data_IF_844734402987
#
_entry.id   IF_844734402987
#
_cell.length_a   1.000
_cell.length_b   1.000
_cell.length_c   1.000
_cell.angle_alpha   90.00
_cell.angle_beta   90.00
_cell.angle_gamma   90.00
#
_symmetry.space_group_name_H-M   'P 1'
#
loop_
_entity.id
_entity.type
_entity.pdbx_description
1 polymer ?
#
# COMPACT_ATOMS: atom_id res chain seq x y z
N UNK A 1 18.37 3.97 -0.74
CA UNK A 1 19.06 3.16 0.05
C UNK A 1 19.93 1.50 -0.46
N UNK A 2 21.17 1.20 -0.41
CA UNK A 2 21.96 0.19 -0.75
C UNK A 2 22.43 -0.81 0.21
N UNK A 3 21.27 -1.76 0.40
CA UNK A 3 21.54 -2.52 1.71
C UNK A 3 22.90 -4.05 1.46
N UNK A 4 23.88 -3.83 1.43
CA UNK A 4 25.61 -4.70 1.30
C UNK A 4 25.77 -5.56 2.03
N UNK A 5 25.15 -7.08 1.52
CA UNK A 5 25.79 -8.36 2.70
C UNK A 5 26.65 -9.16 1.74
N UNK A 6 27.44 -8.68 0.45
CA UNK A 6 27.99 -9.42 0.05
C UNK A 6 29.38 -9.69 0.80
N UNK A 7 29.87 -8.50 1.65
CA UNK A 7 31.24 -8.52 2.43
C UNK A 7 31.12 -9.57 3.88
N UNK A 8 29.39 -10.41 3.94
CA UNK A 8 29.62 -11.11 5.06
C UNK A 8 30.11 -12.40 4.61
N UNK A 9 31.00 -13.16 5.43
CA UNK A 9 32.52 -13.80 5.04
C UNK A 9 31.47 -15.12 4.74
N UNK A 10 30.99 -15.48 5.85
CA UNK A 10 29.48 -17.18 6.23
C UNK A 10 28.81 -17.00 5.27
N UNK A 11 28.34 -16.09 4.07
CA UNK A 11 27.32 -15.39 3.39
C UNK A 11 26.03 -16.15 4.03
N UNK A 12 25.39 -15.97 5.03
CA UNK A 12 24.12 -15.79 5.81
C UNK A 12 23.70 -14.42 6.10
N UNK A 13 22.61 -14.14 6.39
CA UNK A 13 22.09 -12.70 6.98
C UNK A 13 21.01 -12.28 6.18
N UNK A 14 20.27 -11.39 6.60
CA UNK A 14 18.80 -10.48 6.01
C UNK A 14 19.49 -9.17 5.62
N UNK A 15 18.90 -8.72 5.02
CA UNK A 15 19.31 -7.23 4.81
C UNK A 15 18.35 -6.34 5.56
N UNK A 16 17.09 -6.59 5.46
CA UNK A 16 15.79 -6.19 6.69
C UNK A 16 15.18 -7.16 7.27
N UNK A 17 15.15 -6.85 8.10
CA UNK A 17 13.38 -7.75 8.98
C UNK A 17 12.37 -7.15 8.85
N UNK A 18 11.65 -7.66 8.52
CA UNK A 18 10.48 -5.92 7.92
C UNK A 18 9.09 -7.00 8.63
N UNK A 19 9.39 -7.42 10.00
CA UNK A 19 7.90 -7.58 10.97
C UNK A 19 7.44 -6.22 11.10
N UNK A 20 6.35 -6.08 10.28
CA UNK A 20 5.45 -4.92 10.89
C UNK A 20 4.12 -5.01 10.37
N UNK A 21 3.49 -3.73 10.65
CA UNK A 21 1.63 -3.21 10.62
C UNK A 21 1.55 -2.82 9.25
N UNK A 22 0.05 -2.00 9.56
CA UNK A 22 -0.36 -0.73 8.54
C UNK A 22 0.78 0.15 8.72
N UNK A 23 0.50 1.13 7.47
CA UNK A 23 1.37 2.59 7.57
C UNK A 23 2.85 2.29 7.34
N UNK A 24 3.25 1.28 6.93
CA UNK A 24 4.56 0.97 6.79
C UNK A 24 4.90 0.87 5.13
N UNK A 25 6.14 1.78 4.91
CA UNK A 25 6.11 1.19 3.18
C UNK A 25 7.93 0.90 3.32
N UNK A 26 8.41 0.12 2.51
CA UNK A 26 9.44 -0.14 1.99
C UNK A 26 9.52 0.45 0.54
N UNK A 27 10.61 1.66 -0.06
CA UNK A 27 10.38 2.58 -1.03
C UNK A 27 11.78 2.45 -1.57
N UNK A 28 12.90 2.13 -3.10
CA UNK A 28 13.58 2.75 -3.22
C UNK A 28 14.99 2.25 -2.64
N UNK A 29 15.09 0.89 -2.43
CA UNK A 29 15.95 0.28 -1.71
C UNK A 29 16.21 -1.16 -2.89
N UNK A 30 18.09 -0.99 -2.94
CA UNK A 30 18.68 -2.06 -3.49
C UNK A 30 19.15 -3.18 -2.74
N UNK A 31 19.01 -4.27 -2.30
CA UNK A 31 19.76 -5.03 -1.73
C UNK A 31 20.91 -6.02 -2.86
N UNK A 32 21.95 -6.01 -1.91
CA UNK A 32 23.28 -6.37 -3.11
C UNK A 32 23.41 -7.83 -2.22
N UNK A 33 23.24 -9.25 -2.76
CA UNK A 33 23.70 -9.97 -1.72
C UNK A 33 24.80 -11.33 -2.78
N UNK A 34 25.27 -12.06 -1.69
CA UNK A 34 26.29 -12.69 -2.78
C UNK A 34 25.34 -13.59 -3.68
N UNK A 35 25.88 -14.10 -4.98
CA UNK A 35 25.47 -15.11 -5.98
C UNK A 35 25.87 -16.61 -5.77
N UNK A 36 26.84 -16.47 -5.19
CA UNK A 36 28.18 -18.25 -4.92
C UNK A 36 26.69 -19.43 -4.70
N UNK A 37 26.40 -20.53 -5.04
CA UNK A 37 25.86 -21.40 -4.74
C UNK A 37 25.16 -22.17 -3.32
N UNK A 38 26.43 -21.31 -2.31
CA UNK A 38 26.38 -21.89 -1.25
C UNK A 38 26.20 -20.88 -0.44
N UNK A 39 25.77 -19.71 -0.58
CA UNK A 39 24.83 -18.23 -0.02
C UNK A 39 23.26 -19.18 0.66
N UNK A 40 23.15 -18.31 2.09
CA UNK A 40 21.90 -18.43 2.31
C UNK A 40 21.69 -17.07 2.63
N UNK A 41 21.84 -16.04 2.04
CA UNK A 41 21.34 -14.79 1.93
C UNK A 41 19.83 -14.37 1.69
N UNK A 42 19.28 -13.52 2.57
CA UNK A 42 18.32 -12.86 2.04
C UNK A 42 18.30 -11.11 1.96
N UNK A 43 17.01 -10.65 1.10
CA UNK A 43 16.81 -9.54 1.02
C UNK A 43 15.78 -8.93 2.31
N UNK A 44 15.06 -9.52 1.97
CA UNK A 44 13.94 -9.46 3.19
C UNK A 44 13.62 -10.83 3.73
N UNK A 45 13.54 -10.39 5.40
CA UNK A 45 13.44 -11.70 6.28
C UNK A 45 11.55 -10.97 6.68
N UNK A 46 11.02 -11.35 6.25
CA UNK A 46 9.25 -10.99 7.48
C UNK A 46 9.02 -12.67 7.91
N UNK A 47 8.93 -12.89 9.18
CA UNK A 47 8.62 -14.12 9.52
C UNK A 47 6.50 -14.02 9.83
N UNK A 48 6.37 -12.35 10.56
CA UNK A 48 5.12 -12.59 10.74
C UNK A 48 4.65 -11.02 10.27
N UNK A 49 3.72 -10.17 10.02
CA UNK A 49 2.78 -8.85 10.58
C UNK A 49 0.96 -8.90 10.17
N UNK A 50 1.08 -7.54 10.18
CA UNK A 50 -0.47 -7.26 9.19
C UNK A 50 -0.39 -6.36 8.06
N UNK A 51 0.25 -6.26 7.88
CA UNK A 51 1.32 -5.94 6.89
C UNK A 51 0.30 -4.38 5.96
N UNK A 52 1.37 -3.85 5.16
CA UNK A 52 0.98 -2.77 4.56
C UNK A 52 1.64 -2.72 3.15
N UNK A 53 2.51 -2.06 3.07
CA UNK A 53 3.53 -1.57 1.65
C UNK A 53 4.59 -1.80 0.60
N UNK A 54 5.06 -2.02 0.36
CA UNK A 54 6.61 -2.14 -0.10
C UNK A 54 6.38 -1.74 -2.16
N UNK A 55 7.18 -0.90 -2.36
CA UNK A 55 7.25 -0.21 -3.67
C UNK A 55 9.08 -0.21 -4.69
N UNK A 56 9.39 -0.44 -5.70
CA UNK A 56 10.47 -0.20 -6.25
C UNK A 56 11.94 -0.45 -5.53
N UNK A 57 11.22 -1.88 -5.46
CA UNK A 57 12.53 -2.67 -4.63
C UNK A 57 13.72 -3.33 -5.69
N UNK A 58 15.05 -3.13 -5.54
CA UNK A 58 15.94 -4.13 -6.62
C UNK A 58 16.80 -5.42 -5.75
N UNK A 59 16.67 -6.32 -5.90
CA UNK A 59 17.63 -7.67 -4.72
C UNK A 59 18.31 -8.23 -6.30
N UNK A 60 19.65 -8.43 -5.78
CA UNK A 60 20.56 -8.95 -6.94
C UNK A 60 21.08 -10.17 -5.64
N UNK A 61 21.36 -10.91 -6.53
CA UNK A 61 21.55 -11.90 -5.63
C UNK A 61 21.12 -12.85 -4.77
N UNK A 62 21.67 -13.55 -3.78
CA UNK A 62 21.03 -14.37 -2.54
C UNK A 62 20.25 -15.78 -3.04
N UNK A 63 20.36 -16.36 -1.47
CA UNK A 63 19.50 -17.50 -1.76
C UNK A 63 17.87 -17.01 -1.68
N UNK A 64 17.11 -16.37 -1.40
CA UNK A 64 16.14 -15.70 -1.03
C UNK A 64 16.17 -14.10 -1.31
N UNK A 65 15.39 -13.92 -2.31
CA UNK A 65 15.44 -12.23 -2.75
C UNK A 65 14.49 -11.67 -1.71
N UNK A 66 13.32 -12.04 -1.59
CA UNK A 66 12.35 -11.71 -0.40
C UNK A 66 11.78 -13.07 0.38
N UNK A 67 11.63 -13.52 1.55
CA UNK A 67 11.09 -14.46 2.31
C UNK A 67 9.88 -13.66 2.76
N UNK A 68 8.74 -13.99 2.83
CA UNK A 68 7.62 -13.44 3.08
C UNK A 68 6.56 -14.36 4.04
N UNK A 69 6.20 -13.51 5.24
CA UNK A 69 4.82 -14.23 5.86
C UNK A 69 4.34 -13.02 6.89
N UNK A 70 2.92 -12.47 6.40
CA UNK A 70 2.30 -11.77 7.01
C UNK A 70 0.91 -12.00 6.74
N UNK A 71 -0.09 -11.78 7.42
CA UNK A 71 -1.64 -11.57 7.72
C UNK A 71 -1.84 -11.27 5.55
N UNK A 72 -1.27 -9.98 5.63
CA UNK A 72 -1.52 -9.40 4.34
C UNK A 72 -0.45 -8.62 3.68
N UNK A 73 -0.84 -8.36 2.20
CA UNK A 73 0.77 -7.42 1.87
C UNK A 73 0.06 -6.74 0.37
N UNK A 74 0.25 -5.29 -0.24
CA UNK A 74 0.82 -5.36 -1.17
C UNK A 74 1.98 -4.66 -1.73
N UNK A 75 2.77 -4.92 -2.76
CA UNK A 75 3.83 -5.19 -2.80
C UNK A 75 4.32 -5.03 -4.83
N UNK A 76 4.35 -4.22 -4.93
CA UNK A 76 4.84 -3.55 -6.82
C UNK A 76 5.95 -3.04 -7.26
N UNK A 77 6.45 -3.18 -8.17
CA UNK A 77 7.40 -2.89 -9.22
C UNK A 77 8.83 -3.25 -8.50
N UNK A 78 8.95 -4.57 -7.93
CA UNK A 78 10.20 -5.35 -7.32
C UNK A 78 10.71 -6.16 -8.26
N UNK A 79 11.70 -5.71 -8.63
CA UNK A 79 12.77 -6.48 -9.71
C UNK A 79 13.97 -7.46 -9.09
N UNK A 80 13.73 -8.47 -9.51
CA UNK A 80 14.64 -9.66 -8.58
C UNK A 80 16.34 -10.09 -10.15
N UNK A 81 17.05 -10.04 -9.75
CA UNK A 81 18.40 -10.70 -10.57
C UNK A 81 19.51 -11.30 -9.91
N UNK A 82 19.46 -12.58 -10.42
CA UNK A 82 19.90 -14.20 -10.12
C UNK A 82 20.06 -14.46 -8.67
N UNK A 83 18.17 -14.04 -8.08
CA UNK A 83 17.95 -14.76 -6.63
C UNK A 83 17.85 -16.15 -6.84
N UNK A 84 18.20 -17.27 -6.46
CA UNK A 84 17.75 -18.83 -6.35
C UNK A 84 16.54 -18.96 -6.17
N UNK A 85 15.51 -18.19 -5.53
CA UNK A 85 14.08 -17.75 -5.19
C UNK A 85 13.87 -16.63 -5.05
N UNK A 86 13.48 -15.98 -5.82
CA UNK A 86 12.84 -14.31 -6.16
C UNK A 86 12.17 -14.07 -5.17
N UNK A 87 10.84 -15.25 -4.69
CA UNK A 87 10.08 -14.86 -4.14
C UNK A 87 9.61 -15.80 -3.33
N UNK A 88 10.29 -16.02 -1.98
CA UNK A 88 9.50 -17.17 -1.23
C UNK A 88 8.37 -16.81 -0.20
N UNK A 89 7.03 -17.27 -0.65
CA UNK A 89 5.84 -16.45 -0.08
C UNK A 89 5.78 -17.89 1.18
N UNK A 90 5.79 -17.57 2.48
CA UNK A 90 5.93 -18.67 3.89
C UNK A 90 4.93 -18.52 3.99
N UNK A 91 3.84 -17.76 4.35
CA UNK A 91 2.63 -17.87 5.00
C UNK A 91 1.71 -16.62 4.35
N UNK A 92 0.17 -16.45 4.48
CA UNK A 92 -0.32 -15.35 4.31
C UNK A 92 -2.12 -16.15 4.46
N UNK A 93 -2.37 -14.95 4.66
CA UNK A 93 -4.29 -14.68 4.19
C UNK A 93 -4.40 -14.34 2.79
N UNK A 94 -3.50 -13.24 2.31
CA UNK A 94 -3.43 -12.81 1.30
C UNK A 94 -2.75 -11.51 0.69
N UNK A 95 -2.30 -11.71 -0.67
CA UNK A 95 -1.12 -10.89 -0.73
C UNK A 95 -1.40 -10.48 -2.70
N UNK A 96 -1.01 -9.43 -2.79
CA UNK A 96 -1.00 -9.16 -4.03
C UNK A 96 0.34 -8.22 -4.59
N UNK A 97 0.48 -9.34 -5.77
CA UNK A 97 1.88 -8.77 -6.37
C UNK A 97 1.64 -8.30 -7.78
N UNK A 98 2.43 -6.81 -7.55
CA UNK A 98 1.92 -6.50 -8.90
C UNK A 98 3.56 -5.80 -9.51
N UNK A 99 3.66 -5.83 -10.76
CA UNK A 99 4.82 -5.47 -11.85
C UNK A 99 6.17 -5.88 -11.38
N UNK A 100 6.14 -7.27 -11.02
CA UNK A 100 7.48 -8.10 -10.62
C UNK A 100 7.94 -8.36 -11.78
N UNK A 101 9.24 -8.28 -11.81
CA UNK A 101 10.75 -8.79 -12.74
C UNK A 101 10.94 -9.49 -12.61
N UNK A 102 11.63 -10.65 -12.71
CA UNK A 102 12.44 -11.49 -12.13
C UNK A 102 13.54 -11.91 -14.00
N UNK A 103 14.56 -11.77 -12.86
CA UNK A 103 15.61 -12.03 -14.60
C UNK A 103 16.74 -12.86 -13.90
N UNK A 104 15.96 -14.53 -13.56
CA UNK A 104 16.95 -15.28 -12.88
C UNK A 104 18.30 -15.81 -13.73
N UNK A 105 19.19 -16.61 -12.98
CA UNK A 105 20.57 -17.18 -13.15
C UNK A 105 20.52 -18.33 -14.17
N UNK A 106 19.41 -18.70 -15.20
CA UNK A 106 19.19 -19.90 -15.77
C UNK A 106 19.61 -20.89 -15.42
N UNK A 107 20.08 -20.97 -14.11
CA UNK A 107 20.19 -22.36 -13.10
C UNK A 107 19.18 -23.61 -13.02
N UNK A 108 19.37 -24.69 -12.98
CA UNK A 108 18.32 -26.04 -13.18
C UNK A 108 17.41 -25.68 -11.67
N UNK A 109 17.93 -25.18 -10.53
CA UNK A 109 17.17 -24.95 -9.52
C UNK A 109 16.56 -23.58 -8.85
N UNK A 110 16.28 -22.77 -9.78
CA UNK A 110 15.87 -21.65 -9.80
C UNK A 110 13.97 -21.31 -9.83
N UNK A 111 13.68 -20.47 -9.08
CA UNK A 111 12.23 -20.39 -8.90
C UNK A 111 11.71 -18.93 -8.76
N UNK A 112 10.62 -18.33 -9.69
CA UNK A 112 10.33 -16.88 -9.14
C UNK A 112 9.70 -16.78 -8.49
N UNK A 113 8.73 -17.54 -8.72
CA UNK A 113 7.51 -17.63 -6.89
C UNK A 113 7.59 -18.83 -6.50
N UNK A 114 7.71 -18.92 -4.90
CA UNK A 114 7.93 -20.49 -4.31
C UNK A 114 6.36 -20.20 -3.36
N UNK A 115 5.11 -20.44 -3.28
CA UNK A 115 4.06 -20.23 -2.30
C UNK A 115 3.56 -22.01 -2.30
N UNK A 116 4.67 -22.82 -2.36
CA UNK A 116 4.01 -24.27 -1.92
C UNK A 116 4.69 -24.99 -0.75
N UNK A 117 4.93 -23.93 0.36
CA UNK A 117 5.21 -24.49 1.14
C UNK A 117 4.31 -25.27 2.04
N UNK A 118 4.78 -26.04 2.76
CA UNK A 118 3.80 -27.03 3.66
C UNK A 118 3.17 -27.69 2.81
N UNK A 119 3.06 -28.47 1.76
CA UNK A 119 1.76 -28.53 0.77
C UNK A 119 0.48 -29.97 1.13
N UNK A 120 0.55 -30.71 2.28
CA UNK A 120 -0.14 -31.28 3.15
C UNK A 120 -1.22 -30.00 4.02
N UNK A 121 -0.18 -29.18 4.36
CA UNK A 121 -1.13 -28.31 5.03
C UNK A 121 -1.07 -26.47 4.88
N UNK A 122 -0.95 -26.07 3.49
CA UNK A 122 -0.69 -24.95 3.51
C UNK A 122 -0.82 -23.87 3.96
N UNK A 123 0.74 -22.82 4.13
CA UNK A 123 0.37 -22.12 5.20
C UNK A 123 0.21 -20.66 3.89
N UNK A 124 0.37 -20.95 2.74
CA UNK A 124 0.10 -19.57 2.20
C UNK A 124 -1.65 -19.45 1.82
N UNK A 125 -2.55 -18.83 1.97
CA UNK A 125 -4.02 -18.65 2.20
C UNK A 125 -4.19 -18.39 0.34
N UNK A 126 -3.69 -17.06 -0.02
CA UNK A 126 -3.89 -16.85 -1.57
C UNK A 126 -3.02 -16.00 -1.79
N UNK A 127 -2.55 -15.88 -3.42
CA UNK A 127 -1.91 -14.84 -4.31
C UNK A 127 -2.63 -14.03 -5.24
N UNK A 128 -2.47 -13.29 -5.02
CA UNK A 128 -2.20 -13.01 -7.01
C UNK A 128 -1.13 -12.10 -7.42
N UNK A 129 -0.58 -12.50 -8.61
CA UNK A 129 0.10 -11.73 -9.31
C UNK A 129 -0.28 -11.19 -10.73
N UNK A 130 0.18 -9.96 -10.53
CA UNK A 130 -0.49 -8.97 -12.03
C UNK A 130 1.03 -8.58 -12.64
N UNK A 131 0.39 -8.26 -13.74
CA UNK A 131 1.11 -7.23 -14.70
C UNK A 131 2.86 -7.65 -14.74
N UNK A 132 3.21 -8.61 -14.66
CA UNK A 132 4.30 -9.34 -14.10
C UNK A 132 5.40 -10.18 -15.07
N UNK A 133 6.69 -10.15 -15.70
CA UNK A 133 7.56 -10.82 -15.90
C UNK A 133 8.60 -11.81 -15.46
N UNK A 134 8.75 -13.21 -15.69
CA UNK A 134 9.43 -13.92 -15.04
C UNK A 134 10.61 -14.37 -16.05
N UNK A 135 11.62 -14.58 -15.91
CA UNK A 135 12.69 -15.36 -16.78
C UNK A 135 13.60 -15.56 -16.46
N UNK A 136 14.33 -16.64 -17.39
CA UNK A 136 15.46 -17.11 -16.50
C UNK A 136 15.62 -18.10 -15.47
N UNK A 137 14.39 -18.54 -15.15
CA UNK A 137 14.12 -19.56 -14.14
C UNK A 137 14.12 -21.27 -14.14
N UNK A 138 14.01 -21.87 -13.51
CA UNK A 138 13.43 -23.15 -13.79
C UNK A 138 11.66 -23.40 -14.03
N UNK A 139 11.28 -22.57 -12.67
CA UNK A 139 9.81 -22.67 -12.47
C UNK A 139 9.20 -20.89 -12.56
N UNK A 140 8.39 -20.73 -12.99
CA UNK A 140 7.76 -19.45 -12.91
C UNK A 140 7.36 -19.33 -11.66
N UNK A 141 6.02 -19.92 -11.82
CA UNK A 141 5.62 -19.78 -9.98
C UNK A 141 5.76 -21.47 -9.95
N UNK A 142 5.75 -22.22 -8.31
CA UNK A 142 5.73 -23.24 -7.63
C UNK A 142 4.32 -23.19 -6.74
N UNK A 143 3.42 -24.01 -6.85
CA UNK A 143 1.88 -23.68 -6.10
C UNK A 143 1.68 -25.15 -5.50
N UNK A 144 1.09 -25.09 -3.85
CA UNK A 144 1.09 -26.37 -3.17
C UNK A 144 -1.27 -26.79 -3.66
N UNK A 145 -1.59 -25.73 -4.58
CA UNK A 145 -2.80 -26.16 -4.83
C UNK A 145 -2.78 -27.26 -5.20
N UNK A 146 -4.39 -27.77 -5.48
CA UNK A 146 -5.09 -29.08 -6.30
C UNK A 146 -6.35 -28.98 -6.19
N UNK A 147 -6.38 -29.74 -7.63
CA UNK A 147 -8.28 -29.82 -7.51
C UNK A 147 -8.84 -30.89 -6.54
N UNK A 148 -8.39 -31.48 -5.86
CA UNK A 148 -8.59 -32.53 -5.06
C UNK A 148 -8.96 -32.41 -3.82
N UNK A 149 -7.76 -32.00 -2.76
CA UNK A 149 -7.66 -31.97 -1.59
C UNK A 149 -6.47 -30.91 -1.25
N UNK A 150 -7.12 -29.43 -0.72
CA UNK A 150 -6.44 -28.63 0.23
C UNK A 150 -6.37 -28.37 1.56
N UNK A 151 -5.41 -28.26 1.96
CA UNK A 151 -5.79 -28.18 3.87
C UNK A 151 -5.29 -26.98 3.95
N UNK A 152 -5.44 -25.77 4.36
CA UNK A 152 -7.17 -25.37 4.50
C UNK A 152 -8.18 -25.91 3.17
N UNK A 153 -9.04 -25.48 3.20
CA UNK A 153 -10.15 -25.92 1.95
C UNK A 153 -9.78 -25.28 0.60
N UNK A 154 -9.52 -24.43 1.16
CA UNK A 154 -9.04 -22.86 -0.26
C UNK A 154 -7.56 -22.34 -0.14
N UNK A 155 -6.42 -23.04 0.71
CA UNK A 155 -5.14 -22.76 0.49
C UNK A 155 -4.44 -22.57 -0.86
N UNK A 156 -3.24 -22.17 -0.82
CA UNK A 156 -2.80 -22.36 -2.13
C UNK A 156 -3.78 -21.04 -3.22
N UNK A 157 -4.89 -20.33 -2.77
CA UNK A 157 -5.47 -19.64 -3.48
C UNK A 157 -4.68 -19.05 -5.08
N UNK A 158 -4.75 -19.05 -6.15
CA UNK A 158 -3.49 -18.36 -7.09
C UNK A 158 -4.36 -17.60 -8.13
N UNK A 159 -4.31 -16.30 -8.65
CA UNK A 159 -4.43 -15.73 -9.49
C UNK A 159 -3.14 -15.32 -10.30
N UNK A 160 -3.62 -15.07 -11.68
CA UNK A 160 -2.20 -14.77 -12.94
C UNK A 160 -3.54 -13.81 -13.46
N UNK A 161 -2.80 -12.83 -14.05
CA UNK A 161 -3.22 -11.79 -14.83
C UNK A 161 -2.30 -10.81 -15.45
N UNK A 162 -2.44 -11.03 -16.72
CA UNK A 162 -1.06 -9.95 -17.56
C UNK A 162 0.43 -10.61 -16.58
N UNK A 163 0.77 -11.91 -17.08
CA UNK A 163 1.97 -12.19 -16.19
C UNK A 163 2.74 -12.98 -17.64
N UNK A 164 3.31 -12.83 -17.96
CA UNK A 164 4.71 -13.43 -18.84
C UNK A 164 5.92 -14.23 -18.40
N UNK A 165 4.97 -15.33 -18.34
CA UNK A 165 6.20 -16.56 -18.02
C UNK A 165 6.52 -17.63 -18.72
N UNK A 166 6.87 -16.97 -20.31
CA UNK A 166 7.73 -17.97 -21.46
C UNK A 166 8.59 -18.04 -21.30
N UNK A 167 10.24 -17.24 -20.37
CA UNK A 167 11.27 -17.49 -20.34
C UNK A 167 11.62 -18.43 -19.20
N UNK A 168 10.55 -19.21 -18.43
CA UNK A 168 10.70 -20.86 -17.89
C UNK A 168 11.54 -21.75 -18.54
N UNK A 169 12.23 -22.30 -18.20
CA UNK A 169 13.09 -23.38 -18.79
C UNK A 169 12.11 -24.27 -18.57
N UNK A 170 11.66 -25.05 -17.12
CA UNK A 170 10.63 -26.24 -17.53
C UNK A 170 9.04 -26.09 -17.35
N UNK A 171 8.61 -25.07 -16.51
CA UNK A 171 7.14 -24.84 -15.80
C UNK A 171 6.57 -23.09 -16.02
N UNK A 172 5.59 -22.49 -16.90
CA UNK A 172 5.52 -21.59 -16.11
C UNK A 172 4.74 -21.61 -14.70
N UNK A 173 3.81 -22.54 -14.85
CA UNK A 173 3.30 -22.97 -13.04
C UNK A 173 3.52 -24.40 -12.86
N UNK A 174 4.41 -24.95 -11.59
CA UNK A 174 4.04 -26.36 -11.53
C UNK A 174 3.72 -26.53 -10.43
N UNK A 175 3.05 -27.83 -9.52
CA UNK A 175 2.29 -28.21 -8.73
C UNK A 175 3.70 -28.51 -7.59
N UNK A 176 3.24 -28.80 -6.61
CA UNK A 176 4.08 -29.44 -5.62
C UNK A 176 4.50 -30.83 -5.51
N UNK A 177 4.08 -31.56 -6.29
CA UNK A 177 4.15 -32.98 -6.69
C UNK A 177 5.34 -33.37 -8.22
N UNK A 178 5.50 -31.72 -8.55
CA UNK A 178 6.53 -31.75 -9.98
C UNK A 178 5.47 -32.03 -11.18
N UNK A 179 4.29 -31.82 -11.23
CA UNK A 179 3.43 -31.94 -12.23
C UNK A 179 2.57 -30.35 -13.23
N UNK A 180 3.75 -30.37 -14.42
CA UNK A 180 3.51 -29.20 -14.73
C UNK A 180 1.93 -28.84 -14.96
N UNK A 181 1.86 -27.82 -14.70
CA UNK A 181 0.19 -27.05 -14.40
C UNK A 181 -0.18 -25.71 -15.65
N UNK A 182 1.06 -25.26 -16.19
CA UNK A 182 0.79 -24.59 -17.04
C UNK A 182 2.26 -24.62 -17.96
N UNK A 183 2.49 -25.09 -18.93
CA UNK A 183 3.38 -24.70 -19.74
C UNK A 183 3.95 -23.15 -19.98
N UNK A 184 5.18 -23.21 -20.25
CA UNK A 184 6.24 -21.64 -20.13
C UNK A 184 5.35 -20.99 -21.06
N UNK A 185 4.68 -19.55 -20.98
CA UNK A 185 4.15 -19.09 -22.09
C UNK A 185 3.79 -17.46 -21.26
N UNK A 186 3.17 -16.71 -21.93
CA UNK A 186 2.36 -15.28 -21.83
C UNK A 186 0.82 -16.06 -21.30
N UNK A 187 0.53 -15.26 -19.95
CA UNK A 187 -0.72 -15.76 -19.61
C UNK A 187 -1.50 -14.73 -19.62
N UNK A 188 -2.99 -14.45 -20.02
CA UNK A 188 -3.79 -13.34 -19.68
C UNK A 188 -4.41 -13.63 -18.72
N UNK A 189 -4.70 -14.27 -18.18
CA UNK A 189 -5.49 -15.14 -16.85
C UNK A 189 -5.23 -16.79 -16.75
N UNK A 190 -4.96 -16.55 -15.19
CA UNK A 190 -4.96 -17.96 -14.89
C UNK A 190 -5.67 -17.89 -13.50
N UNK A 191 -6.65 -18.94 -13.07
CA UNK A 191 -7.06 -19.23 -11.83
C UNK A 191 -7.12 -20.46 -10.93
N UNK A 192 -6.59 -20.54 -9.90
CA UNK A 192 -6.74 -21.55 -9.04
C UNK A 192 -7.13 -21.59 -7.42
N UNK A 193 -8.88 -22.08 -7.98
CA UNK A 193 -9.58 -21.57 -6.89
C UNK A 193 -11.01 -21.60 -6.59
N UNK A 194 -11.65 -21.09 -5.75
CA UNK A 194 -13.44 -21.14 -5.89
C UNK A 194 -13.77 -19.89 -6.54
N UNK A 195 -14.61 -19.93 -7.60
CA UNK A 195 -14.98 -19.17 -8.49
C UNK A 195 -16.78 -19.15 -8.16
N UNK A 196 -17.12 -17.71 -8.65
CA UNK A 196 -18.62 -17.67 -8.08
C UNK A 196 -19.32 -16.67 -9.54
N UNK A 197 -19.82 -17.20 -9.78
CA UNK A 197 -20.17 -15.97 -11.24
C UNK A 197 -21.54 -15.99 -11.28
N UNK A 198 -22.37 -15.41 -10.32
CA UNK A 198 -23.48 -15.19 -10.18
C UNK A 198 -24.49 -16.64 -10.68
N UNK A 199 -23.97 -17.58 -10.23
CA UNK A 199 -24.76 -19.19 -10.40
C UNK A 199 -24.96 -19.65 -8.64
N UNK A 200 -25.87 -20.24 -8.36
CA UNK A 200 -25.94 -20.76 -7.26
C UNK A 200 -24.81 -21.86 -6.87
N UNK A 201 -24.30 -22.14 -8.09
CA UNK A 201 -23.20 -23.55 -7.77
C UNK A 201 -21.32 -22.65 -7.57
N UNK A 202 -21.18 -23.25 -6.75
CA UNK A 202 -19.46 -22.75 -6.45
C UNK A 202 -18.86 -24.05 -7.63
N UNK A 203 -17.87 -23.00 -8.66
CA UNK A 203 -17.20 -23.89 -9.71
C UNK A 203 -15.44 -24.11 -8.83
N UNK A 204 -14.76 -25.25 -8.21
CA UNK A 204 -13.50 -25.21 -7.70
C UNK A 204 -12.52 -25.65 -8.84
N UNK A 205 -11.62 -24.48 -9.82
CA UNK A 205 -11.09 -24.85 -11.09
C UNK A 205 -9.67 -24.42 -10.43
N UNK A 206 -9.09 -25.06 -11.43
CA UNK A 206 -7.56 -24.74 -11.59
C UNK A 206 -7.47 -24.58 -13.33
N UNK A 207 -6.87 -23.60 -13.82
CA UNK A 207 -6.01 -23.00 -15.09
C UNK A 207 -6.45 -21.94 -16.00
N UNK A 208 -5.74 -22.15 -17.21
CA UNK A 208 -5.95 -20.10 -18.01
C UNK A 208 -7.68 -20.26 -18.50
N UNK A 209 -8.05 -19.06 -18.19
CA UNK A 209 -8.91 -18.60 -18.73
C UNK A 209 -10.23 -19.66 -17.77
N UNK A 210 -10.09 -19.42 -16.46
CA UNK A 210 -10.89 -20.83 -15.85
C UNK A 210 -12.08 -20.05 -15.50
N UNK A 211 -12.21 -18.20 -15.22
CA UNK A 211 -13.42 -17.42 -15.36
C UNK A 211 -13.10 -16.16 -16.38
N UNK A 212 -14.26 -15.58 -15.82
CA UNK A 212 -14.22 -14.35 -17.08
C UNK A 212 -13.30 -13.25 -16.72
N UNK A 213 -12.57 -12.90 -17.43
CA UNK A 213 -11.13 -12.23 -17.73
C UNK A 213 -12.03 -10.64 -16.95
N UNK A 214 -11.52 -9.75 -16.27
CA UNK A 214 -11.90 -8.74 -15.86
C UNK A 214 -11.74 -7.92 -16.67
N UNK A 215 -13.18 -7.14 -17.27
CA UNK A 215 -12.55 -5.77 -18.34
C UNK A 215 -11.95 -4.51 -17.22
N UNK A 216 -10.89 -4.15 -17.66
CA UNK A 216 -9.82 -3.01 -17.34
C UNK A 216 -10.45 -1.97 -17.47
N UNK A 217 -11.31 -0.69 -17.73
CA UNK A 217 -11.25 0.41 -18.10
C UNK A 217 -9.85 1.06 -18.32
N UNK A 218 -9.88 1.67 -19.63
CA UNK A 218 -8.58 2.61 -20.48
C UNK A 218 -7.96 3.48 -19.24
N UNK A 219 -8.85 3.99 -18.64
CA UNK A 219 -8.97 5.17 -17.51
C UNK A 219 -7.85 4.62 -16.14
N UNK A 220 -7.51 3.29 -15.65
CA UNK A 220 -7.34 2.12 -15.00
C UNK A 220 -6.23 1.98 -15.48
N UNK A 221 -5.20 2.26 -16.61
CA UNK A 221 -4.33 1.33 -17.10
C UNK A 221 -3.31 2.32 -17.47
N UNK A 222 -1.78 1.67 -17.66
CA UNK A 222 -0.91 2.69 -18.13
C UNK A 222 -0.85 2.69 -19.79
N UNK A 223 0.43 2.91 -20.44
CA UNK A 223 0.64 3.59 -21.43
C UNK A 223 0.73 1.82 -22.14
N UNK A 224 1.42 0.44 -21.22
CA UNK A 224 1.61 -0.21 -21.50
C UNK A 224 0.22 -1.44 -21.20
N UNK A 225 -0.48 -1.13 -21.06
CA UNK A 225 -1.60 -1.58 -20.33
C UNK A 225 -2.26 -2.69 -19.05
N UNK A 226 -1.14 -2.23 -18.22
CA UNK A 226 -1.00 -2.61 -16.58
C UNK A 226 -1.78 -1.95 -15.85
N UNK A 227 -2.19 -2.25 -15.03
CA UNK A 227 -2.81 -0.88 -13.75
C UNK A 227 -2.06 0.09 -13.43
N UNK A 228 -2.29 1.07 -13.35
CA UNK A 228 -1.83 2.83 -13.25
C UNK A 228 -1.62 3.00 -11.91
N UNK A 229 0.10 2.88 -12.18
CA UNK A 229 0.94 2.86 -10.66
C UNK A 229 1.52 3.80 -10.88
N UNK A 230 1.94 5.02 -9.41
CA UNK A 230 3.17 5.61 -9.14
C UNK A 230 3.40 5.50 -8.03
N UNK A 231 4.77 5.50 -7.74
CA UNK A 231 5.45 5.52 -6.13
C UNK A 231 5.49 7.23 -6.03
N UNK A 232 5.39 7.38 -4.72
CA UNK A 232 5.49 8.32 -3.49
C UNK A 232 6.34 9.36 -4.15
N UNK A 233 6.39 10.67 -4.62
CA UNK A 233 7.30 11.51 -5.40
C UNK A 233 8.03 11.92 -4.30
N UNK A 234 9.59 12.30 -4.23
CA UNK A 234 10.51 12.66 -3.38
C UNK A 234 10.95 13.72 -3.72
N UNK A 235 10.43 13.94 -5.01
CA UNK A 235 11.01 15.52 -5.42
C UNK A 235 12.66 16.03 -5.31
N UNK A 236 13.15 14.55 -5.84
CA UNK A 236 14.79 14.21 -5.83
C UNK A 236 15.62 15.79 -6.76
N UNK A 237 15.11 16.13 -7.36
CA UNK A 237 15.49 17.14 -8.17
C UNK A 237 15.32 18.71 -7.79
N UNK A 238 14.27 19.09 -6.49
CA UNK A 238 13.70 20.18 -5.78
C UNK A 238 15.14 20.75 -5.34
N UNK A 239 14.85 21.85 -4.82
CA UNK A 239 15.96 22.61 -3.79
C UNK A 239 14.65 23.48 -2.66
N UNK A 240 15.77 23.86 -1.97
CA UNK A 240 15.29 24.44 -0.67
C UNK A 240 14.28 25.88 -1.25
N UNK A 241 14.82 26.57 -2.08
CA UNK A 241 13.80 27.64 -3.13
C UNK A 241 12.22 27.01 -3.43
N UNK A 242 12.40 25.75 -3.64
CA UNK A 242 11.03 25.27 -4.06
C UNK A 242 10.42 24.61 -2.99
N UNK A 243 10.79 25.07 -2.61
CA UNK A 243 9.78 24.82 -0.96
C UNK A 243 9.22 25.90 0.14
N UNK A 244 8.17 25.87 0.43
CA UNK A 244 7.20 26.88 1.20
C UNK A 244 6.86 25.99 2.48
N UNK A 245 7.38 26.92 3.71
CA UNK A 245 7.47 26.17 4.66
C UNK A 245 5.79 26.47 5.96
N UNK A 246 5.41 25.85 6.44
CA UNK A 246 4.26 25.73 7.02
C UNK A 246 4.22 26.67 8.23
N UNK A 247 4.93 26.79 9.17
CA UNK A 247 5.55 27.11 10.30
C UNK A 247 6.79 28.51 9.72
N UNK A 248 7.54 28.49 8.90
CA UNK A 248 8.29 29.80 8.65
C UNK A 248 7.53 30.84 7.81
N UNK A 249 7.38 29.79 6.79
CA UNK A 249 6.86 31.14 5.58
C UNK A 249 5.37 30.69 5.66
N UNK A 250 4.12 30.18 6.44
CA UNK A 250 2.96 30.58 6.46
C UNK A 250 2.13 31.15 7.66
N UNK A 251 3.25 30.95 9.29
CA UNK A 251 3.31 31.23 10.18
C UNK A 251 2.36 30.16 11.04
N UNK A 252 1.96 29.36 10.87
CA UNK A 252 1.52 28.37 11.48
C UNK A 252 2.19 28.08 12.73
N UNK A 253 1.05 27.80 14.21
CA UNK A 253 1.70 27.66 15.43
C UNK A 253 2.09 26.04 15.58
N UNK A 254 1.13 25.18 14.79
CA UNK A 254 1.46 23.60 14.96
C UNK A 254 1.48 23.08 16.14
N UNK A 255 0.75 24.01 17.66
CA UNK A 255 0.74 23.78 18.94
C UNK A 255 -0.31 22.86 19.35
N UNK A 256 -0.85 21.99 18.61
CA UNK A 256 -2.55 21.37 19.01
C UNK A 256 -3.25 22.62 19.30
N UNK A 257 -3.37 23.23 19.83
CA UNK A 257 -4.21 24.23 20.47
C UNK A 257 -4.61 25.47 20.12
N UNK A 258 -3.85 26.51 19.00
CA UNK A 258 -4.06 27.72 18.49
C UNK A 258 -4.59 27.23 17.17
N UNK A 259 -5.95 27.51 16.68
CA UNK A 259 -6.68 27.44 15.56
C UNK A 259 -5.56 28.27 14.16
N UNK A 260 -5.08 27.28 13.57
CA UNK A 260 -4.53 27.14 12.36
C UNK A 260 -5.26 27.44 10.66
N UNK A 261 -6.24 27.55 11.05
CA UNK A 261 -7.43 27.29 9.85
C UNK A 261 -6.85 28.75 9.00
N UNK A 262 -7.02 30.02 9.26
CA UNK A 262 -6.78 30.77 8.48
C UNK A 262 -5.57 31.11 8.04
N UNK A 263 -4.67 31.16 8.49
CA UNK A 263 -2.94 30.86 8.28
C UNK A 263 -3.11 29.76 7.51
N UNK A 264 -3.45 28.62 7.49
CA UNK A 264 -3.26 27.44 6.75
C UNK A 264 -3.57 27.43 5.32
N UNK A 265 -4.98 28.02 5.34
CA UNK A 265 -5.83 28.44 4.52
C UNK A 265 -4.87 29.53 2.89
N UNK A 266 -4.68 30.56 3.85
CA UNK A 266 -3.60 31.31 3.27
C UNK A 266 -2.13 30.83 2.70
N UNK A 267 -1.80 29.91 3.46
CA UNK A 267 -0.21 29.12 3.21
C UNK A 267 -0.44 28.60 2.08
N UNK A 268 -1.64 27.57 1.98
CA UNK A 268 -1.58 26.75 0.70
C UNK A 268 -1.84 27.23 -0.35
N UNK A 269 -3.51 28.70 -0.35
CA UNK A 269 -3.58 29.33 -1.74
C UNK A 269 -1.73 30.42 -1.86
N UNK A 270 -1.11 30.71 -1.33
CA UNK A 270 0.01 30.53 -1.79
C UNK A 270 1.27 30.10 -1.65
N UNK A 271 1.19 28.54 -1.62
CA UNK A 271 2.21 27.66 -2.17
C UNK A 271 1.65 27.34 -3.34
N UNK A 272 -0.10 27.29 -3.75
CA UNK A 272 -0.59 27.45 -5.11
C UNK A 272 -0.09 28.07 -6.08
N UNK A 273 0.04 29.22 -5.70
CA UNK A 273 -0.10 30.52 -6.74
C UNK A 273 1.51 30.49 -7.02
N UNK A 274 2.71 30.65 -6.14
CA UNK A 274 3.84 30.29 -6.20
C UNK A 274 4.22 29.52 -7.05
N UNK A 275 3.74 28.29 -7.22
CA UNK A 275 3.87 26.81 -7.85
C UNK A 275 4.62 26.41 -6.55
N UNK A 276 4.74 25.98 -5.64
CA UNK A 276 5.91 25.77 -4.21
C UNK A 276 5.53 24.16 -4.28
N UNK A 277 6.51 23.77 -3.33
CA UNK A 277 5.88 22.47 -2.50
C UNK A 277 5.48 22.84 -1.17
N UNK A 278 4.69 22.70 -0.73
CA UNK A 278 4.07 22.96 0.85
C UNK A 278 4.52 21.77 1.39
N UNK A 279 5.63 22.58 2.32
CA UNK A 279 6.26 21.49 3.37
C UNK A 279 5.11 21.69 4.82
N UNK A 280 5.03 20.68 5.50
CA UNK A 280 4.20 20.89 6.49
C UNK A 280 5.60 19.95 8.05
N UNK A 281 5.91 21.22 8.34
CA UNK A 281 7.18 20.74 9.48
C UNK A 281 6.34 20.17 10.42
N UNK A 282 7.20 19.14 11.27
CA UNK A 282 6.40 18.09 12.39
C UNK A 282 6.21 19.06 13.48
N UNK A 283 4.49 18.81 13.17
CA UNK A 283 3.60 19.60 14.44
C UNK A 283 1.97 18.93 14.41
N UNK A 284 1.60 19.78 15.52
CA UNK A 284 0.13 19.22 15.25
C UNK A 284 -0.66 20.88 15.18
N UNK A 285 -1.10 20.74 13.85
CA UNK A 285 -2.06 22.07 13.37
C UNK A 285 -3.75 21.99 13.34
N UNK A 286 -4.56 22.52 14.78
CA UNK A 286 -5.44 22.31 14.55
C UNK A 286 -6.19 22.71 13.80
N UNK A 287 -7.11 22.66 13.36
CA UNK A 287 -8.47 23.35 12.26
C UNK A 287 -10.14 22.84 12.96
N UNK A 288 -10.66 23.99 12.62
CA UNK A 288 -11.72 24.39 13.19
C UNK A 288 -12.69 25.12 11.99
N UNK A 289 -12.52 24.63 10.85
CA UNK A 289 -13.29 24.75 9.65
C UNK A 289 -12.48 24.14 8.36
N UNK A 290 -13.22 24.38 7.12
CA UNK A 290 -12.79 23.62 5.98
C UNK A 290 -11.52 23.92 5.33
N UNK A 291 -11.05 23.31 5.85
CA UNK A 291 -9.47 23.96 4.85
C UNK A 291 -9.72 23.51 3.13
N UNK A 292 -9.90 24.32 2.02
CA UNK A 292 -10.01 23.97 0.64
C UNK A 292 -8.70 23.82 0.20
N UNK A 293 -8.35 22.78 -0.23
CA UNK A 293 -7.34 22.48 -1.20
C UNK A 293 -6.78 22.68 -2.73
N UNK A 294 -6.22 23.85 -3.30
CA UNK A 294 -6.11 23.68 -4.33
C UNK A 294 -5.52 22.73 -5.50
N UNK A 295 -6.22 22.74 -6.60
CA UNK A 295 -6.08 21.62 -7.37
C UNK A 295 -5.08 22.04 -8.55
N UNK A 296 -4.67 22.82 -8.46
CA UNK A 296 -3.46 23.37 -9.54
C UNK A 296 -2.30 23.34 -9.53
N UNK A 297 -1.85 21.74 -9.61
CA UNK A 297 -0.52 21.16 -9.27
C UNK A 297 -0.07 21.66 -7.99
N UNK A 298 -0.98 21.35 -7.19
CA UNK A 298 -0.42 21.45 -5.57
C UNK A 298 0.28 20.32 -5.17
N UNK A 299 1.62 20.50 -4.37
CA UNK A 299 2.13 19.78 -3.85
C UNK A 299 2.21 19.88 -2.40
N UNK A 300 1.94 19.22 -1.42
CA UNK A 300 2.29 18.28 -0.05
C UNK A 300 2.79 17.44 0.38
N UNK A 301 3.76 18.12 1.22
CA UNK A 301 4.95 16.77 2.17
C UNK A 301 4.86 17.42 3.23
N UNK A 302 4.71 16.47 4.32
CA UNK A 302 4.83 16.09 5.89
C UNK A 302 6.12 15.89 6.47
N UNK A 303 6.89 16.17 7.00
CA UNK A 303 8.12 15.60 7.87
C UNK A 303 7.47 14.83 8.89
N UNK A 304 7.44 13.63 8.40
CA UNK A 304 7.25 12.57 9.36
C UNK A 304 5.46 12.30 10.07
N UNK A 305 4.44 12.60 9.56
CA UNK A 305 3.69 12.78 9.34
C UNK A 305 3.23 13.59 10.64
N UNK A 306 3.33 15.23 10.04
CA UNK A 306 2.38 16.39 11.25
C UNK A 306 0.89 16.05 10.96
N UNK A 307 0.55 16.46 11.96
CA UNK A 307 -1.19 16.15 12.39
C UNK A 307 -1.88 17.27 11.85
N UNK A 308 -2.92 17.02 10.77
CA UNK A 308 -4.29 17.96 10.85
C UNK A 308 -4.71 17.42 11.56
N UNK A 309 -5.03 18.70 12.98
CA UNK A 309 -6.17 18.09 14.00
C UNK A 309 -7.73 18.70 13.55
N UNK A 310 -8.77 18.12 13.60
CA UNK A 310 -10.14 18.98 13.41
C UNK A 310 -10.53 18.68 14.72
N UNK A 311 -11.36 19.90 14.79
CA UNK A 311 -12.40 20.21 16.33
C UNK A 311 -13.43 21.14 15.84
N UNK A 312 -14.48 21.13 16.33
CA UNK A 312 -15.54 21.68 16.43
C UNK A 312 -16.82 21.65 14.71
N UNK A 313 -15.95 20.40 14.01
CA UNK A 313 -17.00 19.50 13.22
C UNK A 313 -18.21 18.64 14.05
N UNK A 314 -18.86 19.33 14.74
CA UNK A 314 -19.82 18.68 16.06
C UNK A 314 -21.59 18.30 15.33
N UNK A 315 -21.63 18.80 14.22
CA UNK A 315 -23.34 18.53 13.88
C UNK A 315 -22.98 17.20 12.87
N UNK A 316 -22.92 16.17 13.13
CA UNK A 316 -23.81 14.82 12.33
C UNK A 316 -24.81 15.17 11.25
N UNK A 317 -25.91 15.71 11.85
CA UNK A 317 -26.75 15.92 10.36
C UNK A 317 -26.67 16.81 9.77
N UNK A 318 -25.40 17.62 9.30
CA UNK A 318 -24.72 18.40 8.79
C UNK A 318 -23.35 18.50 8.63
N UNK A 319 -23.27 17.30 7.90
CA UNK A 319 -21.36 16.98 7.99
C UNK A 319 -20.92 17.16 6.90
N UNK A 320 -19.45 18.10 7.63
CA UNK A 320 -18.93 18.93 7.13
C UNK A 320 -17.02 18.42 6.24
N UNK A 321 -16.65 18.89 5.66
CA UNK A 321 -15.25 18.16 5.02
C UNK A 321 -14.18 19.02 5.78
N UNK A 322 -13.33 18.90 6.29
CA UNK A 322 -12.28 19.38 7.08
C UNK A 322 -11.27 19.30 6.12
N UNK A 323 -10.54 18.00 4.94
CA UNK A 323 -9.90 19.13 3.82
C UNK A 323 -10.91 18.85 3.31
N UNK A 324 -11.31 19.37 2.49
CA UNK A 324 -11.93 19.87 1.06
C UNK A 324 -10.73 19.56 -0.37
N UNK A 325 -10.79 18.71 -1.39
CA UNK A 325 -9.51 18.36 -2.04
C UNK A 325 -9.67 19.04 -3.37
N UNK A 326 -9.89 20.08 -3.64
CA UNK A 326 -10.61 21.16 -4.96
C UNK A 326 -12.51 21.68 -4.07
N UNK A 327 -12.30 22.82 -4.57
CA UNK A 327 -13.44 23.30 -3.89
C UNK A 327 -14.85 22.98 -4.37
N UNK A 328 -15.31 22.27 -5.29
CA UNK A 328 -16.48 22.06 -5.42
C UNK A 328 -15.92 20.52 -6.38
N UNK A 329 -17.60 19.74 -6.41
CA UNK A 329 -17.41 18.67 -7.04
C UNK A 329 -16.81 18.43 -8.53
N UNK A 330 -16.09 17.73 -8.88
CA UNK A 330 -15.86 17.62 -9.83
C UNK A 330 -14.70 18.65 -10.76
N UNK A 331 -14.32 19.80 -10.01
CA UNK A 331 -13.63 20.70 -10.40
C UNK A 331 -11.94 20.46 -11.10
N UNK A 332 -11.92 21.08 -12.46
CA UNK A 332 -10.51 20.08 -12.89
C UNK A 332 -9.64 21.46 -12.50
N UNK A 333 -8.46 20.67 -12.42
CA UNK A 333 -7.23 21.37 -12.26
C UNK A 333 -6.27 19.99 -12.33
N UNK A 334 -4.44 20.51 -12.96
CA UNK A 334 -3.62 19.80 -13.26
C UNK A 334 -3.58 18.73 -12.17
N UNK A 335 -3.52 19.03 -11.06
CA UNK A 335 -3.07 17.82 -10.03
C UNK A 335 -2.92 18.32 -8.32
N UNK A 336 -2.60 17.44 -7.93
CA UNK A 336 -2.75 17.55 -6.09
C UNK A 336 -1.78 16.31 -5.81
N UNK A 337 -0.96 16.38 -5.23
CA UNK A 337 0.00 15.56 -4.43
C UNK A 337 -0.03 15.59 -3.16
N UNK A 338 -0.28 14.57 -2.26
CA UNK A 338 -0.04 14.39 -0.89
C UNK A 338 1.02 13.42 -0.27
N UNK A 339 1.75 13.59 0.38
CA UNK A 339 2.59 12.40 0.78
C UNK A 339 3.27 13.42 2.67
N UNK A 340 3.41 11.77 3.17
CA UNK A 340 3.37 11.58 4.47
C UNK A 340 3.07 12.80 5.48
N UNK A 341 1.17 12.75 5.44
CA UNK A 341 0.29 13.61 6.51
C UNK A 341 -0.26 12.80 7.06
N UNK A 342 -0.76 12.90 8.40
CA UNK A 342 -1.97 12.15 8.99
C UNK A 342 -2.80 13.49 9.50
N UNK A 343 -4.14 12.87 9.20
CA UNK A 343 -5.27 13.72 9.78
C UNK A 343 -6.06 12.65 11.02
N UNK A 344 -6.34 13.98 12.05
CA UNK A 344 -7.46 13.39 13.25
C UNK A 344 -8.09 14.42 13.71
N UNK A 345 -8.86 13.52 14.82
CA UNK A 345 -9.86 14.62 15.24
C UNK A 345 -9.64 14.78 16.86
N UNK A 346 -9.62 15.93 17.62
CA UNK A 346 -9.49 16.14 18.59
C UNK A 346 -11.50 16.01 19.55
N UNK A 347 -11.42 14.93 19.50
CA UNK A 347 -12.98 14.27 19.80
C UNK A 347 -13.44 15.53 20.78
N UNK A 348 -14.83 15.21 20.61
CA UNK A 348 -15.58 14.67 19.70
C UNK A 348 -16.38 15.25 18.15
N UNK A 349 -16.61 14.52 17.17
CA UNK A 349 -16.62 15.60 15.81
C UNK A 349 -16.92 14.93 14.94
N UNK A 350 -18.45 14.22 15.65
CA UNK A 350 -19.61 13.43 14.31
C UNK A 350 -19.63 14.12 13.53
N UNK A 351 -19.82 15.13 12.95
CA UNK A 351 -20.15 16.03 11.71
C UNK A 351 -18.42 15.74 10.91
N UNK A 352 -17.40 15.83 11.14
CA UNK A 352 -16.43 15.42 10.37
C UNK A 352 -16.54 14.57 8.94
N UNK A 353 -15.99 14.94 7.77
CA UNK A 353 -15.48 14.23 7.05
C UNK A 353 -14.12 14.65 6.13
N UNK A 354 -13.21 14.15 7.23
CA UNK A 354 -11.95 14.09 7.74
C UNK A 354 -11.13 14.43 5.92
N UNK A 355 -11.85 13.65 5.26
CA UNK A 355 -11.11 14.20 3.57
C UNK A 355 -12.04 14.11 2.81
N UNK A 356 -12.34 15.19 2.02
CA UNK A 356 -13.45 14.74 1.08
C UNK A 356 -12.55 15.39 -0.61
N UNK A 357 -12.81 14.12 -1.30
CA UNK A 357 -11.83 14.60 -2.79
C UNK A 357 -13.06 15.00 -3.86
N UNK A 358 -13.20 16.07 -4.01
CA UNK A 358 -14.09 16.64 -5.36
C UNK A 358 -13.26 16.85 -6.78
N UNK A 359 -11.85 16.74 -6.92
CA UNK A 359 -11.11 16.98 -7.68
C UNK A 359 -11.29 16.36 -8.98
N UNK A 360 -11.50 16.21 -9.91
CA UNK A 360 -11.31 15.61 -11.50
C UNK A 360 -10.05 15.61 -12.23
N UNK A 361 -8.82 15.78 -11.57
CA UNK A 361 -8.03 16.16 -12.34
C UNK A 361 -7.66 16.23 -13.66
N UNK A 362 -6.63 16.76 -14.38
CA UNK A 362 -6.71 16.59 -16.23
C UNK A 362 -5.42 15.76 -16.57
N UNK A 363 -4.54 15.41 -15.25
CA UNK A 363 -3.15 14.61 -15.47
C UNK A 363 -3.24 13.46 -14.13
N UNK A 364 -3.50 12.42 -14.57
CA UNK A 364 -3.51 11.20 -13.29
C UNK A 364 -2.16 10.98 -13.03
N UNK A 365 -0.96 12.05 -13.64
CA UNK A 365 0.85 11.80 -13.28
C UNK A 365 0.80 12.40 -11.90
N UNK A 366 -0.11 13.34 -12.07
CA UNK A 366 0.18 14.72 -10.94
C UNK A 366 -0.52 14.77 -10.19
N UNK A 367 -1.31 13.45 -9.26
CA UNK A 367 -2.74 13.32 -8.43
C UNK A 367 -2.50 11.94 -7.65
N UNK A 368 -2.44 11.80 -6.46
CA UNK A 368 -2.69 10.89 -5.46
C UNK A 368 -2.09 11.65 -3.78
N UNK A 369 -2.40 10.49 -3.05
CA UNK A 369 -1.73 10.46 -1.69
C UNK A 369 -0.83 9.25 -1.15
N UNK A 370 0.14 9.47 -0.81
CA UNK A 370 1.09 8.39 -0.41
C UNK A 370 1.43 8.28 1.18
N UNK A 371 1.55 7.36 1.77
CA UNK A 371 2.09 7.38 3.22
C UNK A 371 1.32 8.50 3.98
N UNK A 372 0.19 9.10 3.32
CA UNK A 372 -0.78 9.71 4.16
C UNK A 372 -1.83 8.75 4.91
N UNK A 373 -2.10 8.95 6.10
CA UNK A 373 -3.31 8.54 7.18
C UNK A 373 -4.53 9.30 7.81
N UNK A 374 -5.26 8.48 7.82
CA UNK A 374 -6.59 9.30 8.69
C UNK A 374 -6.32 8.39 9.92
N UNK A 375 -6.52 8.94 11.31
CA UNK A 375 -6.79 7.56 12.61
C UNK A 375 -7.57 8.76 13.66
N UNK A 376 -8.43 8.10 13.76
CA UNK A 376 -9.77 8.27 14.29
C UNK A 376 -9.66 8.10 15.97
N UNK A 377 -9.11 8.81 16.90
CA UNK A 377 -8.53 8.53 18.57
C UNK A 377 -7.37 7.61 18.40
N UNK A 378 -7.16 6.96 19.62
CA UNK A 378 -6.65 5.95 19.82
C UNK A 378 -5.17 6.85 20.18
N UNK A 379 -4.54 7.74 20.05
CA UNK A 379 -3.39 8.32 20.31
C UNK A 379 -3.44 9.88 21.23
N UNK A 380 -1.95 10.14 21.73
CA UNK A 380 -2.39 11.73 22.46
C UNK A 380 -3.08 12.42 21.45
N UNK A 381 -3.50 13.62 22.32
CA UNK A 381 -4.15 14.76 21.64
C UNK A 381 -5.39 14.27 21.31
N UNK A 382 -5.85 13.23 21.16
CA UNK A 382 -7.19 12.98 20.35
C UNK A 382 -8.23 13.57 21.45
N UNK A 383 -8.00 13.07 22.77
CA UNK A 383 -9.37 13.09 23.79
C UNK A 383 -10.12 12.25 23.47
N UNK A 384 -9.55 10.84 22.73
CA UNK A 384 -10.44 9.36 22.67
C UNK A 384 -9.64 8.68 23.32
N UNK A 385 -9.08 8.43 23.86
CA UNK A 385 -8.21 7.24 24.31
C UNK A 385 -9.05 6.14 25.75
N UNK A 386 -8.37 5.50 25.78
CA UNK A 386 -9.02 4.07 27.11
C UNK A 386 -9.39 5.50 28.06
N UNK A 387 -9.00 6.35 28.54
CA UNK A 387 -9.45 7.16 29.89
C UNK A 387 -10.66 7.67 29.69
N UNK A 388 -11.47 8.04 28.03
CA UNK A 388 -12.76 8.52 28.08
C UNK A 388 -13.13 7.40 27.33
N UNK A 389 -12.94 6.63 26.34
CA UNK A 389 -13.56 5.43 25.63
C UNK A 389 -13.52 3.64 26.02
N UNK A 390 -13.48 3.71 27.55
CA UNK A 390 -13.69 2.24 28.01
C UNK A 390 -14.35 1.70 27.26
N UNK A 391 -14.38 0.50 26.65
CA UNK A 391 -15.18 -0.71 25.99
C UNK A 391 -16.56 -0.84 26.84
N UNK A 392 -15.99 -1.00 28.21
CA UNK A 392 -17.08 -1.15 29.53
C UNK A 392 -17.96 -0.40 29.36
N UNK A 393 -18.02 1.34 29.25
CA UNK A 393 -18.81 1.88 29.30
C UNK A 393 -20.02 1.86 28.05
N UNK A 394 -19.13 1.39 26.48
CA UNK A 394 -19.88 1.17 25.44
C UNK A 394 -21.07 -0.18 25.59
N UNK A 395 -20.88 -0.58 26.47
CA UNK A 395 -21.97 -1.88 26.73
C UNK A 395 -23.62 -1.61 26.61
N UNK A 396 -23.91 -0.79 26.57
CA UNK A 396 -24.79 -0.26 27.24
C UNK A 396 -25.92 0.82 26.13
N UNK A 397 -25.12 1.56 25.85
CA UNK A 397 -25.67 3.43 25.67
C UNK A 397 -24.41 3.43 24.61
N UNK A 398 -24.70 4.68 23.81
CA UNK A 398 -23.66 5.22 23.13
C UNK A 398 -23.03 6.44 23.84
N UNK A 399 -21.55 6.29 24.28
CA UNK A 399 -20.79 7.75 24.43
C UNK A 399 -20.62 8.52 23.71
N UNK A 400 -21.42 9.68 23.31
CA UNK A 400 -21.27 10.59 22.46
C UNK A 400 -20.31 10.81 22.02
N UNK A 401 -19.34 11.46 23.58
CA UNK A 401 -17.98 11.46 23.79
C UNK A 401 -16.95 10.62 23.03
N UNK A 402 -17.17 9.76 23.06
CA UNK A 402 -16.56 9.18 22.27
C UNK A 402 -16.53 9.19 20.26
N UNK A 403 -17.85 10.17 20.24
CA UNK A 403 -17.39 9.87 18.54
C UNK A 403 -17.00 10.35 17.75
N UNK A 404 -15.55 9.78 16.79
CA UNK A 404 -14.78 10.47 16.18
C UNK A 404 -14.87 11.47 15.26
N UNK A 405 -15.57 10.64 14.25
CA UNK A 405 -16.34 11.81 12.76
C UNK A 405 -16.77 10.65 12.32
N UNK A 406 -17.59 11.56 10.97
CA UNK A 406 -18.73 10.77 10.29
C UNK A 406 -17.84 9.98 8.93
N UNK A 407 -17.45 10.55 8.86
CA UNK A 407 -16.68 9.85 6.96
C UNK A 407 -15.03 10.04 6.92
N UNK A 408 -14.12 9.14 6.95
CA UNK A 408 -12.53 8.97 7.04
C UNK A 408 -12.00 9.48 5.05
N UNK A 409 -12.74 9.51 4.84
CA UNK A 409 -12.81 9.21 3.06
C UNK A 409 -13.77 9.26 2.32
N UNK A 410 -13.90 10.11 1.63
CA UNK A 410 -15.38 10.77 0.58
C UNK A 410 -14.86 11.17 -0.63
N UNK A 411 -14.61 9.94 -1.75
CA UNK A 411 -14.31 10.86 -3.18
C UNK A 411 -16.39 11.14 -3.78
N UNK A 412 -16.29 12.41 -4.00
CA UNK A 412 -17.61 12.68 -4.80
C UNK A 412 -17.76 12.01 -6.03
N UNK A 413 -19.02 12.25 -5.97
CA UNK A 413 -19.17 11.30 -8.14
C UNK A 413 -18.80 12.07 -9.05
N UNK A 414 -18.27 13.37 -9.17
CA UNK A 414 -17.75 14.20 -10.35
C UNK A 414 -16.07 13.86 -10.24
N UNK A 415 -15.63 13.56 -8.61
CA UNK A 415 -13.97 13.40 -8.87
C UNK A 415 -13.64 12.56 -9.60
N UNK A 416 -12.73 12.38 -9.84
CA UNK A 416 -11.29 11.42 -10.72
C UNK A 416 -9.74 11.64 -10.66
N UNK A 417 -9.77 10.56 -11.15
CA UNK A 417 -7.99 10.73 -10.97
C UNK A 417 -7.29 10.40 -9.67
N UNK A 418 -8.65 9.52 -8.64
CA UNK A 418 -8.12 9.27 -7.55
C UNK A 418 -6.91 8.37 -7.57
N UNK A 419 -5.12 8.63 -7.00
CA UNK A 419 -4.63 7.28 -6.76
C UNK A 419 -4.14 7.12 -4.89
N UNK A 420 -4.47 6.49 -4.55
CA UNK A 420 -3.87 6.16 -3.10
C UNK A 420 -3.44 4.72 -3.22
N UNK A 421 -2.01 5.05 -2.64
CA UNK A 421 -0.97 4.36 -2.22
C UNK A 421 -0.31 4.42 -0.69
N UNK A 422 -0.69 3.16 0.17
CA UNK A 422 0.13 3.27 1.27
C UNK A 422 -0.71 4.31 2.35
N UNK A 423 -2.59 4.07 2.35
CA UNK A 423 -3.48 5.05 2.81
C UNK A 423 -4.03 4.05 3.85
N UNK A 424 -3.80 4.24 5.05
CA UNK A 424 -4.40 3.89 6.57
C UNK A 424 -5.15 4.34 6.92
N UNK A 425 -7.03 4.23 6.55
CA UNK A 425 -8.28 4.92 7.58
C UNK A 425 -8.35 3.98 8.75
N UNK A 426 -8.13 4.41 9.42
CA UNK A 426 -8.24 3.85 10.89
C UNK A 426 -9.48 4.38 11.98
N UNK A 427 -10.06 3.73 12.95
CA UNK A 427 -10.82 4.25 13.53
C UNK A 427 -9.90 3.43 14.95
N UNK A 428 -9.87 3.90 16.05
CA UNK A 428 -9.07 3.47 16.60
C UNK A 428 -9.64 2.09 17.62
N UNK A 429 -9.55 0.77 17.41
CA UNK A 429 -9.75 -0.01 18.41
C UNK A 429 -9.47 -0.45 19.25
N UNK A 430 -7.83 0.10 19.78
CA UNK A 430 -7.48 0.20 21.22
C UNK A 430 -6.56 1.66 20.74
N UNK A 431 -6.48 1.87 22.25
CA UNK A 431 -5.14 3.17 22.79
C UNK A 431 -3.81 3.02 22.78
N UNK A 432 -3.22 3.59 21.55
CA UNK A 432 -1.64 3.55 21.77
C UNK A 432 -0.95 3.88 22.40
N UNK A 433 -1.29 4.66 23.44
CA UNK A 433 -1.04 4.86 24.74
C UNK A 433 -0.54 4.15 25.98
N UNK A 434 -1.53 3.46 25.98
CA UNK A 434 -1.58 2.26 26.68
C UNK A 434 -0.83 1.34 26.89
N UNK A 435 -0.15 1.56 28.17
CA UNK A 435 1.49 1.21 28.70
C UNK A 435 0.90 -0.38 29.49
N UNK A 436 -0.68 -0.43 29.62
CA UNK A 436 -1.02 -2.22 30.19
C UNK A 436 -1.60 -1.95 31.55
#
# INVERSE_FOLDING_TARGET
LNIDLTKIADGTGAGIHWQVAQATSLQNIVFNMKQDGTNTQQGIFMDNGSGGYMADLVFNGGKIGAFFGSQQFTTRNLTFNNCKTAIFMNWNWGWTLSGITVSGDNSVNSTGVFMAQSPQNQTAGSMVLADSRITGVKYGVQTAFNLRQNVPATGGTLILNNVDLSGATAAGIIDANGTVVVTPQKINQFVAGSIYDNSPTRAFKEGLDAATVPNKPAALLDNNGNIYSRSKPQYAGATRSDFLFAIADGGLAGDASTDDTAKMQAFLDKASSQNKIAYFEHAVYKVTNTITVPVNGMRIVGEIWPVILASGFNDVNNPKPVWQIGANDGVKGVGIEITDMLFEVLGPNPGAIVLQWNAATTDKSKTGMWDSHVRMGGSYGTELLLEQCDKRDALSTLVKECQAAFMMFYATPGSGNILLDNTWFWVADHDMEDEG
#
